data_IF_257803855101
#
_entry.id   IF_257803855101
#
_cell.length_a   1.000
_cell.length_b   1.000
_cell.length_c   1.000
_cell.angle_alpha   90.00
_cell.angle_beta   90.00
_cell.angle_gamma   90.00
#
_symmetry.space_group_name_H-M   'P 1'
#
loop_
_entity.id
_entity.type
_entity.pdbx_description
1 polymer ?
#
# COMPACT_ATOMS: atom_id res chain seq x y z
N UNK A 1 -8.23 47.80 48.84
CA UNK A 1 -9.51 47.01 47.80
C UNK A 1 -9.13 46.98 46.42
N UNK A 2 -9.03 45.69 45.57
CA UNK A 2 -8.22 45.09 45.26
C UNK A 2 -8.47 45.53 43.33
N UNK A 3 -7.65 44.96 42.69
CA UNK A 3 -7.59 44.45 40.88
C UNK A 3 -8.26 45.09 40.18
N UNK A 4 -7.62 45.29 39.39
CA UNK A 4 -7.01 44.05 38.05
C UNK A 4 -5.91 44.91 37.08
N UNK A 5 -4.76 43.67 37.26
CA UNK A 5 -4.17 43.86 35.79
C UNK A 5 -4.63 42.26 34.73
N UNK A 6 -5.61 43.49 33.65
CA UNK A 6 -5.94 42.79 32.60
C UNK A 6 -4.60 42.45 31.79
N UNK A 7 -4.79 41.30 31.13
CA UNK A 7 -3.16 41.02 30.18
C UNK A 7 -3.74 40.83 29.07
N UNK A 8 -3.52 41.44 28.00
CA UNK A 8 -3.81 41.63 26.79
C UNK A 8 -3.67 39.61 25.83
N UNK A 9 -4.89 39.14 25.78
CA UNK A 9 -4.79 38.06 25.46
C UNK A 9 -3.67 37.95 23.63
N UNK A 10 -2.90 37.38 24.35
CA UNK A 10 -1.61 36.97 22.97
C UNK A 10 -2.30 36.11 21.52
N UNK A 11 -3.12 36.95 20.84
CA UNK A 11 -4.07 35.80 20.00
C UNK A 11 -3.58 35.50 19.00
N UNK A 12 -2.32 35.87 18.69
CA UNK A 12 -1.30 35.89 17.55
C UNK A 12 -0.22 34.48 18.02
N UNK A 13 0.16 34.14 19.37
CA UNK A 13 0.58 33.09 19.88
C UNK A 13 -0.03 32.27 19.95
N UNK A 14 -1.60 32.12 19.78
CA UNK A 14 -2.46 31.20 20.09
C UNK A 14 -2.93 30.50 18.62
N UNK A 15 -2.74 31.57 17.73
CA UNK A 15 -2.78 31.33 16.11
C UNK A 15 -1.57 30.47 15.99
N UNK A 16 -0.46 30.43 16.12
CA UNK A 16 1.14 29.92 16.15
C UNK A 16 1.19 29.07 16.48
N UNK A 17 0.50 28.77 17.79
CA UNK A 17 0.53 27.21 18.43
C UNK A 17 -0.08 26.38 17.75
N UNK A 18 -1.86 26.72 17.27
CA UNK A 18 -2.83 25.84 16.30
C UNK A 18 -2.39 25.66 15.03
N UNK A 19 -1.51 26.86 14.57
CA UNK A 19 -1.02 26.09 13.27
C UNK A 19 0.79 25.13 12.94
N UNK A 20 1.11 25.19 14.33
CA UNK A 20 2.32 24.36 14.33
C UNK A 20 1.41 22.75 14.91
N UNK A 21 0.75 23.19 15.65
CA UNK A 21 -0.35 21.48 16.15
C UNK A 21 -0.78 21.07 14.41
N UNK A 22 -1.75 21.84 13.76
CA UNK A 22 -1.77 21.53 12.56
C UNK A 22 -0.53 20.59 11.54
N UNK A 23 0.57 21.30 11.96
CA UNK A 23 1.72 21.24 11.19
C UNK A 23 2.19 20.02 11.62
N UNK A 24 2.12 19.60 12.58
CA UNK A 24 2.67 18.60 13.39
C UNK A 24 2.02 17.12 13.06
N UNK A 25 0.41 17.35 13.04
CA UNK A 25 -0.62 15.86 13.13
C UNK A 25 -0.43 15.85 11.53
N UNK A 26 0.14 16.66 10.26
CA UNK A 26 0.30 16.51 8.91
C UNK A 26 1.31 15.50 9.06
N UNK A 27 2.60 16.16 9.12
CA UNK A 27 3.79 15.77 9.41
C UNK A 27 3.44 14.22 10.17
N UNK A 28 3.26 14.10 11.45
CA UNK A 28 2.69 12.37 12.16
C UNK A 28 2.38 11.27 10.86
N UNK A 29 0.90 11.92 10.23
CA UNK A 29 0.17 11.27 9.39
C UNK A 29 0.79 10.70 8.17
N UNK A 30 1.80 11.54 7.14
CA UNK A 30 2.78 11.36 6.66
C UNK A 30 3.69 10.14 6.67
N UNK A 31 4.35 10.13 7.69
CA UNK A 31 5.32 9.43 8.81
C UNK A 31 4.60 8.61 8.84
N UNK A 32 2.84 7.98 8.91
CA UNK A 32 2.75 7.28 9.25
C UNK A 32 2.63 6.17 7.51
N UNK A 33 2.64 6.73 6.88
CA UNK A 33 2.40 6.56 5.15
C UNK A 33 3.36 5.31 4.59
N UNK A 34 4.90 5.85 5.35
CA UNK A 34 6.08 5.58 5.32
C UNK A 34 6.77 3.81 5.34
N UNK A 35 5.79 3.50 6.63
CA UNK A 35 6.14 2.17 7.36
C UNK A 35 6.11 0.81 6.56
N UNK A 36 7.20 0.34 5.12
CA UNK A 36 7.96 -0.82 4.42
C UNK A 36 6.69 -1.62 5.42
N UNK A 37 5.92 -2.38 5.59
CA UNK A 37 5.12 -3.60 6.02
C UNK A 37 5.25 -4.13 4.48
N UNK A 38 6.28 -5.56 4.39
CA UNK A 38 6.47 -6.32 3.39
C UNK A 38 5.02 -7.13 3.32
N UNK A 39 3.74 -6.57 2.12
CA UNK A 39 2.08 -7.20 2.17
C UNK A 39 2.36 -7.79 0.77
N UNK A 40 3.04 -7.96 0.21
CA UNK A 40 3.45 -9.04 -0.59
C UNK A 40 4.21 -10.90 -0.35
N UNK A 41 3.11 -10.85 0.91
CA UNK A 41 2.91 -12.42 1.06
C UNK A 41 2.46 -13.45 0.62
N UNK A 42 2.88 -14.83 0.55
CA UNK A 42 1.94 -15.82 0.12
C UNK A 42 0.45 -15.53 0.30
N UNK A 43 0.66 -15.98 1.53
CA UNK A 43 -0.70 -15.99 3.09
C UNK A 43 -1.50 -14.42 2.38
N UNK A 44 -1.16 -13.80 2.06
CA UNK A 44 -2.16 -12.23 1.58
C UNK A 44 -2.17 -12.76 0.16
N UNK A 45 -1.10 -12.95 -0.86
CA UNK A 45 -2.00 -13.60 -2.03
C UNK A 45 -3.24 -14.53 -1.99
N UNK A 46 -2.77 -15.55 -1.30
CA UNK A 46 -4.13 -16.32 -1.40
C UNK A 46 -5.32 -16.07 -0.74
N UNK A 47 -5.31 -15.00 -0.04
CA UNK A 47 -6.96 -14.38 0.56
C UNK A 47 -7.13 -13.58 -0.63
N UNK A 48 -6.25 -13.70 -1.83
CA UNK A 48 -7.37 -12.65 -3.08
C UNK A 48 -7.59 -13.68 -3.95
N UNK A 49 -9.10 -13.24 -4.34
CA UNK A 49 -9.87 -14.69 -4.98
C UNK A 49 -10.94 -13.73 -5.81
N UNK A 50 -11.41 -14.99 -6.94
CA UNK A 50 -11.60 -14.30 -7.92
C UNK A 50 -13.30 -13.62 -7.83
N UNK A 51 -13.90 -12.27 -8.27
CA UNK A 51 -14.93 -11.61 -8.38
C UNK A 51 -14.39 -10.65 -7.28
N UNK A 52 -12.89 -10.38 -6.33
CA UNK A 52 -12.87 -9.33 -5.45
C UNK A 52 -12.96 -8.10 -6.25
N UNK A 53 -13.06 -6.97 -5.63
CA UNK A 53 -12.71 -5.52 -6.07
C UNK A 53 -11.33 -5.27 -5.79
N UNK A 54 -10.95 -4.15 -6.70
CA UNK A 54 -9.76 -3.68 -7.04
C UNK A 54 -9.18 -2.52 -5.44
N UNK A 55 -10.25 -2.25 -4.89
CA UNK A 55 -10.17 -2.02 -3.54
C UNK A 55 -10.47 -3.08 -2.09
N UNK A 56 -10.86 -4.17 -2.09
CA UNK A 56 -10.53 -4.91 -1.97
C UNK A 56 -9.26 -5.94 -1.84
N UNK A 57 -8.65 -5.94 -3.04
CA UNK A 57 -7.11 -6.61 -3.31
C UNK A 57 -6.38 -5.75 -2.50
N UNK A 58 -6.58 -4.46 -2.83
CA UNK A 58 -5.28 -3.07 -2.48
C UNK A 58 -5.99 -3.28 -0.56
N UNK A 59 -6.61 -3.26 -0.20
CA UNK A 59 -6.87 -3.98 1.54
C UNK A 59 -5.90 -5.04 1.78
N UNK A 60 -5.93 -5.98 1.05
CA UNK A 60 -5.11 -7.29 1.62
C UNK A 60 -3.55 -6.71 0.82
N UNK A 61 -2.95 -6.50 0.21
CA UNK A 61 -1.34 -6.28 -0.51
C UNK A 61 -1.44 -4.93 -0.35
N UNK A 62 -2.23 -3.70 -0.06
CA UNK A 62 -1.15 -2.47 -0.43
C UNK A 62 -2.27 -1.81 -1.96
N UNK A 63 -1.20 -0.59 -1.77
CA UNK A 63 -1.64 0.14 -3.28
C UNK A 63 -0.63 -0.67 -4.56
N UNK A 64 -1.51 -0.92 -5.93
CA UNK A 64 -0.87 -1.02 -6.67
C UNK A 64 0.74 -0.29 -7.18
N UNK A 65 1.64 -0.94 -7.66
CA UNK A 65 3.03 -0.42 -7.74
C UNK A 65 2.80 0.43 -9.40
N UNK A 66 1.92 -0.11 -10.05
CA UNK A 66 1.54 -0.19 -11.50
C UNK A 66 0.20 -0.21 -11.74
N UNK A 67 -0.62 0.51 -12.84
CA UNK A 67 -1.53 -0.05 -13.67
C UNK A 67 -1.32 -0.66 -14.76
N UNK A 68 -1.44 -2.01 -15.36
CA UNK A 68 -1.24 -2.70 -16.71
C UNK A 68 -2.65 -2.68 -17.14
N UNK A 69 -2.31 -2.01 -18.35
CA UNK A 69 -3.57 -1.98 -19.57
C UNK A 69 -3.09 -2.78 -20.72
N UNK A 70 -3.88 -3.92 -21.56
CA UNK A 70 -3.68 -4.45 -22.61
C UNK A 70 -4.21 -5.54 -22.60
N UNK A 71 -3.97 -6.53 -23.67
CA UNK A 71 -4.72 -7.95 -24.07
C UNK A 71 -4.24 -9.54 -23.44
N UNK A 72 -5.28 -9.66 -22.69
CA UNK A 72 -5.04 -10.81 -21.62
C UNK A 72 -5.97 -11.79 -21.85
N UNK A 73 -5.30 -12.69 -22.26
CA UNK A 73 -5.65 -14.26 -23.25
C UNK A 73 -6.57 -13.83 -24.19
N UNK A 74 -6.44 -12.48 -25.05
CA UNK A 74 -7.01 -12.50 -26.16
C UNK A 74 -7.96 -11.16 -26.30
N UNK A 75 -8.38 -10.98 -25.03
CA UNK A 75 -9.19 -10.39 -24.29
C UNK A 75 -8.78 -8.95 -24.05
N UNK A 76 -9.03 -7.64 -24.54
CA UNK A 76 -8.96 -6.01 -24.39
C UNK A 76 -8.66 -5.95 -22.59
N UNK A 77 -8.56 -5.95 -21.91
CA UNK A 77 -8.09 -6.03 -20.32
C UNK A 77 -7.22 -5.25 -19.32
N UNK A 78 -8.41 -4.94 -18.31
CA UNK A 78 -6.91 -4.07 -17.42
C UNK A 78 -6.25 -5.04 -16.20
N UNK A 79 -5.48 -4.73 -15.47
CA UNK A 79 -4.48 -5.01 -14.66
C UNK A 79 -3.58 -4.69 -13.51
N UNK A 80 -3.57 -4.89 -12.65
CA UNK A 80 -2.66 -4.07 -11.82
C UNK A 80 -1.22 -4.62 -11.22
N UNK A 81 -0.51 -4.22 -10.91
CA UNK A 81 1.10 -5.07 -10.44
C UNK A 81 1.74 -4.22 -9.41
N UNK A 82 1.76 -5.56 -8.38
CA UNK A 82 2.40 -4.84 -6.88
C UNK A 82 4.16 -5.65 -6.86
N UNK A 83 4.85 -4.49 -6.86
CA UNK A 83 6.09 -4.95 -6.57
C UNK A 83 6.80 -4.58 -5.88
N UNK A 84 7.61 -6.03 -4.98
CA UNK A 84 8.34 -5.75 -3.76
C UNK A 84 9.29 -6.59 -3.51
N UNK A 85 10.80 -5.97 -3.93
CA UNK A 85 11.98 -6.66 -4.32
C UNK A 85 12.36 -7.82 -5.46
N UNK A 86 12.02 -9.01 -4.97
CA UNK A 86 12.36 -9.95 -5.99
C UNK A 86 10.33 -10.48 -6.27
N UNK A 87 9.64 -9.98 -5.41
CA UNK A 87 8.05 -10.54 -5.49
C UNK A 87 7.30 -9.75 -6.17
N UNK A 88 7.09 -10.21 -7.52
CA UNK A 88 5.78 -9.65 -8.20
C UNK A 88 4.50 -10.22 -8.71
N UNK A 89 3.16 -9.67 -8.45
CA UNK A 89 1.80 -10.26 -8.59
C UNK A 89 1.41 -9.04 -9.63
N UNK A 90 0.80 -9.53 -10.28
CA UNK A 90 -0.11 -9.41 -11.31
C UNK A 90 -1.47 -9.26 -11.07
N UNK A 91 -2.57 -9.28 -10.75
CA UNK A 91 -3.91 -9.19 -10.67
C UNK A 91 -4.49 -8.73 -11.88
N UNK A 92 -5.47 -9.51 -12.86
CA UNK A 92 -6.51 -8.84 -14.06
C UNK A 92 -7.39 -8.43 -13.79
N UNK A 93 -8.35 -7.66 -14.21
CA UNK A 93 -9.83 -7.00 -13.65
C UNK A 93 -10.51 -6.86 -14.88
N UNK A 94 -11.33 -7.35 -14.57
CA UNK A 94 -12.72 -7.15 -15.79
C UNK A 94 -14.05 -7.13 -15.40
N UNK A 95 -14.53 -5.61 -15.63
CA UNK A 95 -15.96 -5.42 -14.34
C UNK A 95 -15.77 -4.45 -12.80
N UNK A 96 -14.37 -3.78 -12.39
CA UNK A 96 -13.76 -3.96 -11.58
C UNK A 96 -13.94 -5.33 -10.55
N UNK A 97 -13.73 -5.96 -11.20
CA UNK A 97 -13.78 -7.70 -10.51
C UNK A 97 -12.31 -8.53 -11.05
N UNK A 98 -11.75 -9.17 -10.15
CA UNK A 98 -10.74 -9.98 -10.18
C UNK A 98 -10.85 -11.09 -11.01
N UNK A 99 -10.32 -11.22 -12.16
CA UNK A 99 -10.67 -12.82 -13.11
C UNK A 99 -9.23 -13.60 -13.53
N UNK A 100 -8.15 -13.27 -12.55
CA UNK A 100 -7.39 -13.83 -12.47
C UNK A 100 -6.07 -12.85 -11.69
N UNK A 101 -4.98 -14.06 -11.51
CA UNK A 101 -3.68 -13.89 -10.47
C UNK A 101 -2.74 -14.63 -10.97
N UNK A 102 -1.65 -13.56 -10.62
CA UNK A 102 -0.22 -14.28 -11.15
C UNK A 102 0.45 -13.86 -10.22
N UNK A 103 1.50 -14.94 -9.40
CA UNK A 103 2.47 -14.13 -8.75
C UNK A 103 3.63 -14.87 -9.16
N UNK A 104 4.53 -14.02 -9.00
CA UNK A 104 6.30 -14.36 -9.75
C UNK A 104 7.36 -13.98 -8.63
N UNK A 105 7.93 -15.00 -8.05
CA UNK A 105 8.94 -14.48 -6.58
C UNK A 105 10.23 -15.06 -7.82
N UNK A 106 11.30 -14.16 -7.96
CA UNK A 106 13.02 -14.29 -8.80
C UNK A 106 13.44 -14.16 -7.70
N UNK A 107 14.29 -15.22 -6.99
CA UNK A 107 15.28 -15.10 -6.38
C UNK A 107 16.33 -15.68 -7.48
N UNK A 108 17.81 -15.47 -7.30
CA UNK A 108 18.59 -15.47 -9.10
C UNK A 108 19.63 -17.25 -7.89
N UNK A 109 19.44 -16.89 -6.76
CA UNK A 109 19.66 -18.23 -6.19
C UNK A 109 19.02 -19.53 -5.99
N UNK A 110 17.54 -19.43 -6.43
CA UNK A 110 17.12 -20.91 -6.61
C UNK A 110 17.40 -21.90 -8.23
N UNK A 111 17.95 -20.73 -9.48
CA UNK A 111 18.29 -21.10 -10.79
C UNK A 111 20.22 -21.46 -10.70
N UNK A 112 20.49 -21.00 -9.47
CA UNK A 112 22.01 -21.54 -9.28
C UNK A 112 22.02 -22.01 -7.73
N UNK A 113 22.00 -23.52 -8.05
CA UNK A 113 21.25 -24.08 -6.51
C UNK A 113 22.41 -24.09 -5.11
N UNK A 114 21.83 -23.91 -4.40
CA UNK A 114 22.44 -24.29 -3.06
C UNK A 114 20.99 -24.50 -2.00
N UNK A 115 20.71 -25.70 -1.39
CA UNK A 115 19.49 -26.37 -0.51
C UNK A 115 18.30 -26.60 -0.93
N UNK A 116 18.40 -27.90 -0.78
CA UNK A 116 17.29 -29.23 -1.37
C UNK A 116 16.04 -28.82 -0.40
N UNK A 117 15.03 -29.01 -1.88
CA UNK A 117 13.60 -29.89 -0.98
C UNK A 117 13.23 -30.62 -2.47
N UNK A 118 13.44 -31.44 -2.82
CA UNK A 118 12.73 -32.40 -3.87
C UNK A 118 11.80 -32.89 -3.39
N UNK A 119 10.48 -33.08 -3.66
CA UNK A 119 9.59 -34.09 -3.53
C UNK A 119 9.03 -33.90 -2.04
N UNK A 120 7.71 -32.87 -1.98
CA UNK A 120 6.55 -33.48 -1.48
C UNK A 120 5.00 -32.71 -2.39
#
# INVERSE_FOLDING_TARGET
MPSCCDKPGNNRARYYALAAIVIAVVLLVALLAGCGTTRLTSANYDQIRDGMSRGEVAAIIGEPSQMVGGQFMGVDGGGAMWREGDTAVLVQFMDDKVVGKQMTRGTATRLLGVGGDLLQ
#
